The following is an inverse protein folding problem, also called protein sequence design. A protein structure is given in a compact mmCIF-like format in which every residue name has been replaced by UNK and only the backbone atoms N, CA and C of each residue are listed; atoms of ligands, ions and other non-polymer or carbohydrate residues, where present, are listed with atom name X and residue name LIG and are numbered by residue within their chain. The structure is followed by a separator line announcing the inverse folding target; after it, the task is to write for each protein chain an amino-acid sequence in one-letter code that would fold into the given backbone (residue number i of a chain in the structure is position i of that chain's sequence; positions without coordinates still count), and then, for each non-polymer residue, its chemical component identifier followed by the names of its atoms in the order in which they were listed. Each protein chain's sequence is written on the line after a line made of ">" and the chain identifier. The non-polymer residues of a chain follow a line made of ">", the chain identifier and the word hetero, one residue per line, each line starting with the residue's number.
data_IF_321245537199
#
_entry.id   IF_321245537199
#
_cell.length_a   1.000
_cell.length_b   1.000
_cell.length_c   1.000
_cell.angle_alpha   90.00
_cell.angle_beta   90.00
_cell.angle_gamma   90.00
#
_symmetry.space_group_name_H-M   'P 1'
#
loop_
_entity.id
_entity.type
_entity.pdbx_description
1 polymer ?
#
# COMPACT_ATOMS: atom_id res chain seq x y z
N UNK A 1 -7.23 -19.19 -18.14
CA UNK A 1 -8.67 -19.02 -18.72
C UNK A 1 -9.15 -17.79 -17.89
N UNK A 2 -10.22 -17.23 -18.23
CA UNK A 2 -10.22 -15.65 -17.56
C UNK A 2 -10.75 -15.34 -15.99
N UNK A 3 -11.85 -16.76 -15.79
CA UNK A 3 -12.24 -16.70 -14.12
C UNK A 3 -11.19 -16.97 -13.25
N UNK A 4 -10.12 -18.09 -13.92
CA UNK A 4 -8.89 -18.38 -13.24
C UNK A 4 -7.89 -17.26 -13.02
N UNK A 5 -7.43 -16.16 -13.35
CA UNK A 5 -7.24 -15.15 -13.77
C UNK A 5 -7.54 -13.80 -13.01
N UNK A 6 -8.73 -13.93 -12.79
CA UNK A 6 -9.86 -12.96 -12.09
C UNK A 6 -9.69 -13.25 -10.47
N UNK A 7 -9.98 -14.96 -10.33
CA UNK A 7 -9.78 -15.60 -8.85
C UNK A 7 -8.35 -15.06 -8.33
N UNK A 8 -7.20 -15.61 -9.21
CA UNK A 8 -5.98 -15.12 -8.58
C UNK A 8 -5.64 -13.95 -8.56
N UNK A 9 -6.09 -12.61 -9.08
CA UNK A 9 -6.13 -11.42 -8.61
C UNK A 9 -6.76 -10.83 -7.63
N UNK A 10 -7.99 -11.52 -7.56
CA UNK A 10 -8.81 -11.43 -6.01
C UNK A 10 -8.17 -11.80 -5.04
N UNK A 11 -7.66 -13.02 -4.78
CA UNK A 11 -6.87 -13.72 -3.97
C UNK A 11 -5.46 -12.64 -3.57
N UNK A 12 -5.14 -12.56 -4.77
CA UNK A 12 -3.60 -11.55 -4.39
C UNK A 12 -3.86 -10.31 -3.70
N UNK A 13 -5.13 -9.61 -4.10
CA UNK A 13 -5.71 -8.22 -3.35
C UNK A 13 -6.24 -8.25 -2.01
N UNK A 14 -6.89 -9.13 -1.98
CA UNK A 14 -6.81 -9.47 -0.39
C UNK A 14 -6.04 -10.16 0.80
N UNK A 15 -4.85 -11.24 0.17
CA UNK A 15 -4.01 -11.76 0.57
C UNK A 15 -3.10 -10.45 1.09
N UNK A 16 -2.63 -9.53 0.40
CA UNK A 16 -1.93 -8.44 0.61
C UNK A 16 -2.66 -7.32 2.09
N UNK A 17 -3.60 -7.04 1.26
CA UNK A 17 -4.53 -6.67 2.50
C UNK A 17 -4.61 -6.89 3.65
N UNK A 18 -4.72 -8.44 3.98
CA UNK A 18 -5.15 -9.20 4.99
C UNK A 18 -3.72 -9.49 6.03
N UNK A 19 -2.71 -9.51 5.32
CA UNK A 19 -1.21 -9.92 5.82
C UNK A 19 -0.63 -8.93 6.39
N UNK A 20 -0.84 -7.31 5.80
CA UNK A 20 -0.59 -5.74 5.52
C UNK A 20 -1.38 -5.48 7.19
N UNK A 21 -2.68 -5.80 7.56
CA UNK A 21 -3.54 -5.68 8.71
C UNK A 21 -2.98 -6.76 10.03
N UNK A 22 -2.39 -7.56 8.99
CA UNK A 22 -2.04 -8.67 10.53
C UNK A 22 -0.80 -8.14 10.68
N UNK A 23 -0.07 -7.45 10.05
CA UNK A 23 1.19 -7.45 10.71
C UNK A 23 1.59 -5.96 10.92
N UNK A 24 0.65 -5.28 10.99
CA UNK A 24 0.32 -3.73 11.54
C UNK A 24 1.22 -3.35 12.89
N UNK A 25 0.37 -4.11 13.81
CA UNK A 25 0.40 -3.61 15.15
C UNK A 25 1.82 -4.10 15.62
N UNK A 26 2.80 -4.76 14.64
CA UNK A 26 3.75 -5.48 15.44
C UNK A 26 5.17 -4.55 14.60
N UNK A 27 5.06 -3.83 13.76
CA UNK A 27 5.55 -3.49 12.97
C UNK A 27 7.06 -2.41 14.20
N UNK A 28 8.33 -2.40 13.50
CA UNK A 28 8.74 -2.09 14.14
C UNK A 28 9.75 -2.74 15.40
N UNK A 29 8.85 -3.91 15.56
CA UNK A 29 9.18 -4.50 17.12
C UNK A 29 10.30 -5.70 17.05
N UNK A 30 11.10 -5.81 18.18
CA UNK A 30 12.50 -6.99 17.46
C UNK A 30 11.82 -8.14 17.18
N UNK A 31 12.72 -8.68 16.50
CA UNK A 31 12.42 -9.94 16.16
C UNK A 31 12.33 -11.01 17.56
N UNK A 32 10.67 -12.05 17.42
CA UNK A 32 10.83 -12.78 18.08
C UNK A 32 10.47 -12.13 19.69
N UNK A 33 10.55 -10.92 20.00
CA UNK A 33 9.54 -9.99 21.15
C UNK A 33 8.04 -10.16 20.97
N UNK A 34 7.32 -10.94 20.32
CA UNK A 34 5.45 -10.69 19.63
C UNK A 34 5.62 -12.21 19.30
N UNK A 35 4.48 -12.56 19.14
CA UNK A 35 3.64 -13.81 18.49
C UNK A 35 2.33 -13.46 17.65
N UNK A 36 2.27 -13.69 16.69
CA UNK A 36 0.76 -12.95 15.66
C UNK A 36 0.02 -14.50 15.65
N UNK A 37 -0.90 -14.03 16.72
CA UNK A 37 -1.88 -15.18 16.43
C UNK A 37 -2.91 -15.17 15.83
N UNK A 38 -3.60 -13.69 15.40
CA UNK A 38 -4.45 -13.02 14.78
C UNK A 38 -4.79 -11.51 14.66
N UNK A 39 -5.44 -11.00 14.20
CA UNK A 39 -5.73 -9.61 13.61
C UNK A 39 -6.28 -9.01 14.73
N UNK A 40 -5.38 -8.01 15.68
CA UNK A 40 -5.33 -7.70 17.06
C UNK A 40 -5.61 -6.09 16.66
N UNK A 41 -5.00 -5.53 15.70
CA UNK A 41 -4.78 -3.32 15.88
C UNK A 41 -3.90 -3.23 16.96
N UNK A 42 -4.07 -1.86 17.26
CA UNK A 42 -3.27 -0.97 17.85
C UNK A 42 -1.85 -1.54 17.74
N UNK A 43 -0.85 -1.82 18.57
CA UNK A 43 0.49 -2.25 18.70
C UNK A 43 0.80 -0.93 18.32
N UNK A 44 1.90 -0.85 17.83
CA UNK A 44 3.14 0.30 17.26
C UNK A 44 2.48 1.70 16.25
N UNK A 45 1.17 1.35 15.55
CA UNK A 45 0.58 2.50 14.99
C UNK A 45 -0.22 3.11 15.62
N UNK A 46 -0.90 2.03 16.76
CA UNK A 46 -1.97 2.39 17.84
C UNK A 46 -3.54 2.58 16.80
N UNK A 47 -3.07 1.69 15.55
CA UNK A 47 -4.66 1.95 14.71
C UNK A 47 -5.56 0.95 14.86
N UNK A 48 -6.70 0.64 15.16
CA UNK A 48 -7.74 -0.25 15.05
C UNK A 48 -7.86 -1.31 14.16
N UNK A 49 -8.63 -2.43 14.59
CA UNK A 49 -8.28 -3.88 13.93
C UNK A 49 -8.47 -4.08 12.74
N UNK A 50 -7.78 -4.52 11.57
CA UNK A 50 -7.62 -4.21 10.50
C UNK A 50 -7.47 -2.95 9.59
N UNK A 51 -6.83 -2.47 10.11
CA UNK A 51 -6.33 -1.60 9.39
C UNK A 51 -5.23 -1.57 8.84
N UNK A 52 -4.93 -1.79 6.92
CA UNK A 52 -3.83 -1.73 6.90
C UNK A 52 -3.10 -0.43 6.66
N UNK A 53 -1.74 -0.78 5.90
CA UNK A 53 -1.03 0.78 6.04
C UNK A 53 -0.27 1.16 4.62
N UNK A 54 0.69 1.54 4.53
CA UNK A 54 0.89 2.25 3.22
C UNK A 54 1.32 1.27 2.20
N UNK A 55 1.85 -0.13 2.32
CA UNK A 55 0.90 -1.45 1.16
C UNK A 55 0.58 -1.60 0.55
N UNK A 56 -0.54 -1.20 1.28
CA UNK A 56 -2.08 -1.70 0.69
C UNK A 56 -2.38 -0.72 0.04
N UNK A 57 -2.51 0.66 0.99
CA UNK A 57 -2.97 1.46 0.02
C UNK A 57 -2.28 1.90 -1.47
N UNK A 58 -1.04 1.58 -1.49
CA UNK A 58 -0.38 1.85 -2.58
C UNK A 58 -0.66 1.40 -3.46
N UNK A 59 -1.16 -0.45 -3.41
CA UNK A 59 -1.49 -1.33 -4.31
C UNK A 59 -2.77 -1.57 -4.65
N UNK A 60 -3.60 -0.53 -3.96
CA UNK A 60 -5.19 -0.26 -4.30
C UNK A 60 -4.85 1.48 -5.47
N UNK A 61 -3.89 1.77 -5.25
CA UNK A 61 -3.57 2.99 -6.01
C UNK A 61 -3.05 2.43 -7.42
N UNK A 62 -2.05 1.71 -7.12
CA UNK A 62 -1.63 0.98 -8.72
C UNK A 62 -2.91 0.46 -9.14
N UNK A 63 -3.20 -0.32 -8.75
CA UNK A 63 -4.40 -1.07 -9.67
C UNK A 63 -5.47 -0.23 -9.88
N UNK A 64 -6.05 1.01 -9.04
CA UNK A 64 -6.82 1.40 -9.88
C UNK A 64 -6.32 2.40 -10.79
N UNK A 65 -4.85 2.87 -11.37
CA UNK A 65 -4.50 3.21 -12.18
C UNK A 65 -4.09 2.21 -13.57
N UNK A 66 -4.13 1.36 -13.31
CA UNK A 66 -4.05 0.15 -14.12
C UNK A 66 -5.43 0.39 -14.77
N UNK A 67 -6.17 0.00 -14.16
CA UNK A 67 -7.53 -0.36 -14.71
C UNK A 67 -8.27 1.05 -15.77
N UNK A 68 -8.12 2.35 -15.04
CA UNK A 68 -8.05 3.29 -15.35
C UNK A 68 -7.71 3.82 -16.55
N UNK A 69 -6.36 3.04 -17.04
CA UNK A 69 -5.41 3.30 -18.25
C UNK A 69 -4.97 1.87 -18.94
N UNK A 70 -6.17 1.22 -19.42
CA UNK A 70 -6.62 0.09 -19.87
C UNK A 70 -5.35 -0.90 -20.06
N UNK A 71 -5.19 -1.32 -18.49
CA UNK A 71 -3.96 -2.00 -18.16
C UNK A 71 -2.19 -1.35 -18.89
N UNK A 72 -2.58 -0.33 -18.92
CA UNK A 72 -1.06 0.30 -19.56
C UNK A 72 -0.76 0.96 -18.27
N UNK A 73 0.70 0.93 -18.42
CA UNK A 73 1.72 1.55 -17.09
C UNK A 73 1.78 2.99 -17.48
N UNK A 74 1.12 4.17 -16.82
CA UNK A 74 1.55 5.21 -16.75
C UNK A 74 1.96 5.95 -15.86
N UNK A 75 3.03 5.74 -15.16
CA UNK A 75 3.77 6.35 -14.04
C UNK A 75 3.41 7.90 -13.75
N UNK A 76 3.21 8.83 -14.16
CA UNK A 76 2.78 9.83 -14.06
C UNK A 76 1.30 9.78 -13.36
N UNK A 77 0.18 8.96 -14.03
CA UNK A 77 -1.18 8.88 -13.29
C UNK A 77 -0.89 7.98 -12.23
N UNK A 78 -0.13 7.11 -12.01
CA UNK A 78 0.59 6.14 -10.49
C UNK A 78 0.73 7.04 -9.66
N UNK A 79 1.59 8.27 -9.88
CA UNK A 79 2.38 9.28 -9.13
C UNK A 79 0.91 9.85 -8.73
N UNK A 80 0.48 10.34 -9.41
CA UNK A 80 -0.63 11.23 -9.09
C UNK A 80 -1.61 10.86 -7.93
N UNK A 81 -1.64 9.28 -8.18
CA UNK A 81 -2.71 8.76 -7.14
C UNK A 81 -2.30 8.09 -5.48
N UNK A 82 -0.44 7.91 -5.80
CA UNK A 82 0.30 7.90 -4.63
C UNK A 82 0.23 9.30 -3.95
N UNK A 83 0.19 10.50 -4.43
CA UNK A 83 0.19 11.78 -3.81
C UNK A 83 -1.38 12.41 -3.06
N UNK A 84 -2.33 11.29 -3.91
CA UNK A 84 -3.24 11.60 -3.26
C UNK A 84 -3.76 11.04 -2.55
N UNK A 85 -2.91 9.79 -2.35
CA UNK A 85 -3.02 8.64 -0.45
C UNK A 85 -2.19 9.43 0.31
N UNK A 86 -0.84 10.43 0.00
CA UNK A 86 -0.16 10.57 1.08
C UNK A 86 -0.63 12.10 1.77
N UNK A 87 -1.20 12.71 0.39
CA UNK A 87 -1.58 13.95 1.22
C UNK A 87 -2.94 14.07 1.36
N UNK A 88 -3.72 13.44 0.98
CA UNK A 88 -5.21 13.37 1.33
C UNK A 88 -5.90 11.93 1.83
N UNK A 89 -4.99 10.57 1.92
CA UNK A 89 -6.07 9.86 2.70
C UNK A 89 -6.55 8.84 1.60
N UNK A 90 -6.72 9.17 0.65
CA UNK A 90 -7.33 8.46 -0.54
C UNK A 90 -6.27 7.20 -0.08
N UNK A 91 -7.30 5.71 -0.73
CA UNK A 91 -7.04 4.50 -0.81
C UNK A 91 -6.60 4.13 0.55
N UNK A 92 -6.95 4.90 2.16
CA UNK A 92 -6.09 4.68 3.18
C UNK A 92 -7.83 4.37 4.31
N UNK A 93 -7.64 3.12 5.18
CA UNK A 93 -9.31 3.02 5.45
C UNK A 93 -9.75 3.56 5.91
N UNK A 94 -9.44 4.58 6.77
CA UNK A 94 -10.27 5.87 7.50
C UNK A 94 -9.80 7.60 6.62
N UNK A 95 -9.37 7.29 6.08
CA UNK A 95 -8.85 8.50 5.05
C UNK A 95 -7.39 9.26 5.68
N UNK A 96 -6.78 8.71 6.49
CA UNK A 96 -5.21 9.04 7.23
C UNK A 96 -4.20 8.00 7.20
N UNK A 97 -3.27 8.81 6.45
CA UNK A 97 -2.05 7.97 6.47
C UNK A 97 -1.22 8.11 7.59
N UNK A 98 -1.32 7.10 8.40
CA UNK A 98 -0.39 6.80 9.87
C UNK A 98 1.22 6.62 9.60
N UNK A 99 1.87 6.13 8.49
CA UNK A 99 3.39 5.94 8.09
C UNK A 99 3.32 5.93 7.09
N UNK A 100 4.61 6.40 6.30
CA UNK A 100 5.23 6.20 4.68
C UNK A 100 6.44 5.79 5.23
N UNK A 101 7.09 5.23 4.69
CA UNK A 101 8.52 4.36 4.41
C UNK A 101 9.55 5.75 4.07
N UNK A 102 10.41 6.00 4.25
CA UNK A 102 11.19 6.88 4.15
C UNK A 102 11.78 6.69 2.29
N UNK A 103 11.80 6.03 1.73
CA UNK A 103 11.89 5.95 -0.15
C UNK A 103 11.05 6.12 -0.50
N UNK A 104 9.72 5.61 -0.24
CA UNK A 104 8.66 6.61 -0.83
C UNK A 104 8.50 7.70 -0.81
N UNK A 105 8.38 8.34 0.29
CA UNK A 105 8.17 9.78 0.60
C UNK A 105 8.89 10.62 -0.08
N UNK A 106 10.38 10.45 -0.16
CA UNK A 106 11.15 11.23 -0.81
C UNK A 106 11.42 10.86 -2.32
N UNK A 107 10.55 9.61 -3.49
CA UNK A 107 9.97 9.34 -3.99
C UNK A 107 9.57 10.82 -4.97
N UNK A 108 8.33 10.60 -3.64
CA UNK A 108 6.93 11.52 -4.14
C UNK A 108 7.10 12.59 -4.28
N UNK A 109 8.03 13.04 -3.42
CA UNK A 109 8.22 14.30 -3.47
C UNK A 109 9.14 15.01 -4.07
N UNK A 110 10.04 14.45 -4.68
CA UNK A 110 11.07 14.13 -5.80
C UNK A 110 10.40 13.72 -7.23
N UNK A 111 10.98 14.36 -8.37
CA UNK A 111 10.71 13.51 -9.74
C UNK A 111 10.80 13.17 -10.13
N UNK A 112 12.11 12.30 -9.20
CA UNK A 112 13.09 11.38 -9.93
C UNK A 112 11.87 9.81 -9.59
N UNK A 113 13.21 9.18 -11.02
CA UNK A 113 13.02 7.91 -10.30
C UNK A 113 11.70 6.98 -11.18
N UNK A 114 10.40 8.06 -11.51
CA UNK A 114 9.02 7.75 -11.36
C UNK A 114 8.77 7.40 -12.86
N UNK A 115 9.61 7.22 -13.78
CA UNK A 115 9.45 6.78 -15.51
C UNK A 115 10.27 5.71 -15.98
N UNK A 116 10.92 5.47 -14.66
CA UNK A 116 12.55 4.61 -14.51
C UNK A 116 13.48 4.82 -15.22
N UNK A 117 13.22 6.39 -15.15
CA UNK A 117 14.66 7.04 -15.54
C UNK A 117 15.63 7.21 -14.45
N UNK A 118 16.76 7.17 -14.41
CA UNK A 118 17.85 7.02 -13.53
C UNK A 118 17.97 8.41 -13.72
N UNK A 119 18.20 9.07 -12.20
CA UNK A 119 18.97 10.62 -12.03
C UNK A 119 20.12 10.77 -12.48
N UNK A 120 20.81 10.82 -13.16
CA UNK A 120 21.99 11.00 -13.96
C UNK A 120 22.58 12.22 -13.39
#
# INVERSE_FOLDING_TARGET
>A
MMNGTFEQLRAAVYGQAVGDALGVPYEFMPRDAFRCEGMTGYGTHNQPIGTWSDDTSMMLATLDSLIANEWQVNTEDMRERYLAWLSNGEYAIDGRVFDCGRTVSVALQQRVGLSGERDN
#
